data_IF_470864246711
#
_entry.id   IF_470864246711
#
_cell.length_a   1.000
_cell.length_b   1.000
_cell.length_c   1.000
_cell.angle_alpha   90.00
_cell.angle_beta   90.00
_cell.angle_gamma   90.00
#
_symmetry.space_group_name_H-M   'P 1'
#
loop_
_entity.id
_entity.type
_entity.pdbx_description
1 polymer ?
#
# COMPACT_ATOMS: atom_id res chain seq x y z
N UNK A 1 -6.23 -6.78 12.96
CA UNK A 1 -5.59 -6.02 13.69
C UNK A 1 -5.80 -4.68 12.24
N UNK A 2 -5.62 -3.30 12.58
CA UNK A 2 -6.16 -2.21 11.77
C UNK A 2 -4.67 -1.53 11.03
N UNK A 3 -3.48 -1.60 10.29
CA UNK A 3 -2.85 -1.43 9.99
C UNK A 3 -2.82 0.25 9.67
N UNK A 4 -2.32 0.87 10.59
CA UNK A 4 -1.99 2.79 10.25
C UNK A 4 -1.23 3.23 8.98
N UNK A 5 0.17 2.27 9.07
CA UNK A 5 0.80 2.68 7.75
C UNK A 5 1.69 1.09 7.57
N UNK A 6 1.70 1.23 6.40
CA UNK A 6 2.38 -0.22 5.61
C UNK A 6 3.88 0.54 4.79
N UNK A 7 4.67 -0.65 5.19
CA UNK A 7 6.12 0.35 4.49
C UNK A 7 6.69 -1.13 3.39
N UNK A 8 6.85 -0.66 2.44
CA UNK A 8 7.58 -1.49 0.84
C UNK A 8 8.41 -0.84 0.74
N UNK A 9 9.44 -2.37 0.47
CA UNK A 9 10.92 -2.05 0.72
C UNK A 9 11.46 -2.62 -0.42
N UNK A 10 12.13 -1.96 -1.28
CA UNK A 10 12.92 -2.99 -2.45
C UNK A 10 14.26 -2.38 -2.51
N UNK A 11 15.14 -3.03 -3.23
CA UNK A 11 16.32 -2.71 -3.54
C UNK A 11 16.52 -2.62 -5.38
N UNK A 12 15.09 -1.86 -6.37
CA UNK A 12 15.07 -1.29 -6.99
C UNK A 12 15.72 0.25 -7.39
N UNK A 13 15.83 0.95 -8.07
CA UNK A 13 16.68 2.36 -8.50
C UNK A 13 14.91 3.06 -8.07
N UNK A 14 14.12 3.23 -8.31
CA UNK A 14 12.65 3.97 -8.07
C UNK A 14 11.79 2.93 -6.41
N UNK A 15 11.49 3.52 -5.70
CA UNK A 15 10.37 2.91 -4.93
C UNK A 15 9.00 2.62 -5.93
N UNK A 16 8.63 1.66 -5.44
CA UNK A 16 7.00 0.86 -6.10
C UNK A 16 6.24 0.81 -5.60
N UNK A 17 4.74 0.64 -5.87
CA UNK A 17 3.69 0.40 -4.91
C UNK A 17 3.32 -1.02 -5.38
N UNK A 18 2.66 -1.30 -4.07
CA UNK A 18 2.19 -2.55 -3.55
C UNK A 18 1.81 -3.29 -4.90
N UNK A 19 1.69 -4.71 -5.43
CA UNK A 19 1.04 -5.06 -6.43
C UNK A 19 -0.66 -5.06 -6.11
N UNK A 20 -1.67 -5.07 -6.94
CA UNK A 20 -3.07 -4.75 -6.59
C UNK A 20 -3.42 -6.28 -5.68
N UNK A 21 -2.75 -7.36 -5.70
CA UNK A 21 -3.52 -8.44 -4.87
C UNK A 21 -3.13 -7.81 -3.14
N UNK A 22 -2.29 -7.40 -2.77
CA UNK A 22 -1.06 -6.74 -2.02
C UNK A 22 -2.34 -5.65 -1.13
N UNK A 23 -2.37 -4.79 -2.14
CA UNK A 23 -3.95 -3.19 -2.03
C UNK A 23 -4.88 -4.02 -1.66
N UNK A 24 -5.11 -4.76 -2.03
CA UNK A 24 -6.94 -5.52 -1.67
C UNK A 24 -6.94 -6.47 -0.55
N UNK A 25 -5.79 -6.96 -0.36
CA UNK A 25 -6.28 -7.60 1.18
C UNK A 25 -5.39 -6.32 1.79
N UNK A 26 -4.61 -5.30 2.17
CA UNK A 26 -4.90 -4.29 3.08
C UNK A 26 -5.79 -3.14 2.99
N UNK A 27 -6.89 -3.22 2.04
CA UNK A 27 -7.83 -2.49 2.03
C UNK A 27 -9.19 -3.53 2.92
N UNK A 28 -8.48 -4.80 2.67
CA UNK A 28 -9.63 -5.33 3.78
C UNK A 28 -9.59 -4.88 5.05
N UNK A 29 -8.19 -4.73 5.81
CA UNK A 29 -8.00 -4.35 6.90
C UNK A 29 -7.82 -3.07 6.94
N UNK A 30 -7.68 -1.93 6.55
CA UNK A 30 -7.51 -0.64 6.53
C UNK A 30 -7.89 0.11 5.06
N UNK A 31 -8.83 0.44 4.82
CA UNK A 31 -8.92 1.18 2.89
C UNK A 31 -8.02 2.51 2.60
N UNK A 32 -7.74 3.52 3.97
CA UNK A 32 -7.05 4.29 4.34
C UNK A 32 -5.53 4.06 4.60
N UNK A 33 -5.21 3.70 5.03
CA UNK A 33 -4.01 2.81 5.39
C UNK A 33 -2.85 3.82 4.47
N UNK A 34 -1.67 4.80 5.13
CA UNK A 34 -0.51 4.83 5.01
C UNK A 34 -0.01 4.19 4.23
N UNK A 35 1.20 4.14 2.68
CA UNK A 35 1.60 3.49 1.90
C UNK A 35 2.74 4.17 2.10
N UNK A 36 3.86 3.56 2.48
CA UNK A 36 5.60 4.36 2.36
C UNK A 36 6.43 3.27 1.34
N UNK A 37 6.60 3.87 0.43
CA UNK A 37 7.58 2.83 -0.07
C UNK A 37 8.65 3.70 0.02
N UNK A 38 9.86 2.43 -0.07
CA UNK A 38 11.38 2.84 0.10
C UNK A 38 12.31 2.44 -0.87
N UNK A 39 13.17 3.01 -1.46
CA UNK A 39 14.41 2.25 -2.20
C UNK A 39 15.67 2.41 -1.21
N UNK A 40 15.88 1.59 -1.08
CA UNK A 40 17.30 0.73 -0.35
C UNK A 40 18.83 1.23 -1.06
N UNK A 41 18.49 1.63 -2.53
CA UNK A 41 18.94 1.64 -3.66
C UNK A 41 19.86 3.40 -3.59
N UNK A 42 18.64 3.58 -4.31
CA UNK A 42 18.61 5.30 -3.87
C UNK A 42 18.41 6.41 -2.81
N UNK A 43 18.03 5.57 -1.64
CA UNK A 43 16.97 6.33 -0.78
C UNK A 43 16.23 6.74 -0.47
N UNK A 44 15.16 7.19 -1.66
CA UNK A 44 14.03 7.63 -1.91
C UNK A 44 13.35 7.06 -1.36
N UNK A 45 12.31 7.78 -0.83
CA UNK A 45 10.62 7.91 -0.39
C UNK A 45 9.71 8.10 -0.66
N UNK A 46 8.64 7.73 -1.04
CA UNK A 46 7.36 8.11 -1.50
C UNK A 46 6.56 8.00 -0.93
N UNK A 47 5.30 8.46 -0.10
CA UNK A 47 4.54 8.04 0.77
C UNK A 47 3.40 8.66 -0.19
N UNK A 48 2.33 7.64 0.66
CA UNK A 48 0.95 7.99 -0.86
C UNK A 48 -0.47 7.25 0.66
N UNK A 49 -1.30 7.08 0.15
CA UNK A 49 -2.20 6.43 0.92
C UNK A 49 -3.12 5.03 -0.04
N UNK A 50 -3.47 4.63 0.53
CA UNK A 50 -4.15 2.96 -0.05
C UNK A 50 -5.25 3.39 -0.94
N UNK A 51 -5.89 4.36 -0.80
CA UNK A 51 -7.07 5.11 -1.29
C UNK A 51 -6.92 5.71 -2.66
N UNK A 52 -5.10 6.60 -2.88
CA UNK A 52 -4.62 6.95 -3.65
C UNK A 52 -4.43 5.53 -4.86
N UNK A 53 -4.20 4.61 -4.05
CA UNK A 53 -3.80 2.87 -4.97
C UNK A 53 -4.71 2.29 -5.20
N UNK A 54 -6.10 2.11 -4.44
CA UNK A 54 -6.89 1.34 -4.77
C UNK A 54 -8.36 2.32 -4.60
N UNK A 55 -8.75 3.33 -5.29
CA UNK A 55 -10.26 4.24 -4.92
C UNK A 55 -11.20 3.44 -4.50
N UNK A 56 -11.37 2.34 -5.13
CA UNK A 56 -12.63 1.33 -4.75
C UNK A 56 -12.12 0.03 -4.57
N UNK A 57 -11.95 -0.05 -3.63
CA UNK A 57 -11.31 -1.80 -3.23
C UNK A 57 -12.90 -2.85 -3.18
N UNK A 58 -12.83 -4.07 -3.84
CA UNK A 58 -13.99 -4.60 -3.69
C UNK A 58 -14.09 -5.03 -2.07
N UNK A 59 -15.55 -5.01 -2.22
CA UNK A 59 -15.83 -6.12 -0.43
C UNK A 59 -16.66 -6.50 -0.99
N UNK A 60 -16.59 -7.89 -0.09
CA UNK A 60 -17.27 -8.74 -0.05
C UNK A 60 -18.64 -8.01 0.72
N UNK A 61 -19.97 -8.20 0.24
CA UNK A 61 -21.11 -8.20 1.11
C UNK A 61 -21.20 -9.05 2.01
N UNK A 62 -21.32 -8.66 3.24
CA UNK A 62 -21.42 -9.71 4.06
C UNK A 62 -23.06 -9.61 4.31
N UNK A 63 -23.83 -11.24 3.77
CA UNK A 63 -25.15 -11.21 4.16
C UNK A 63 -25.59 -11.23 6.23
#
# INVERSE_FOLDING_TARGET
>A
RKPIIVAIVTDYEEPIPPCGACRQVIAEFNPEATIAMYSTKTKKLVITNLKQLLPTPFKIKQE
#
